data_IF_987026802729
#
_entry.id   IF_987026802729
#
_cell.length_a   1.000
_cell.length_b   1.000
_cell.length_c   1.000
_cell.angle_alpha   90.00
_cell.angle_beta   90.00
_cell.angle_gamma   90.00
#
_symmetry.space_group_name_H-M   'P 1'
#
loop_
_entity.id
_entity.type
_entity.pdbx_description
1 polymer ?
#
# COMPACT_ATOMS: atom_id res chain seq x y z
N UNK A 1 -20.03 7.65 5.22
CA UNK A 1 -20.47 6.29 5.86
C UNK A 1 -20.55 4.82 5.87
N UNK A 2 -19.34 4.39 4.93
CA UNK A 2 -18.98 3.27 4.73
C UNK A 2 -17.03 3.24 5.33
N UNK A 3 -16.72 4.63 5.16
CA UNK A 3 -15.61 4.44 5.66
C UNK A 3 -15.96 4.68 7.54
N UNK A 4 -16.98 5.52 7.66
CA UNK A 4 -16.57 5.67 9.10
C UNK A 4 -16.85 4.30 10.06
N UNK A 5 -17.78 3.62 9.16
CA UNK A 5 -17.68 1.98 9.55
C UNK A 5 -16.56 1.18 9.77
N UNK A 6 -15.55 1.63 8.29
CA UNK A 6 -14.08 0.97 8.78
C UNK A 6 -13.66 1.09 9.81
N UNK A 7 -13.45 2.13 10.17
CA UNK A 7 -12.51 3.02 11.43
C UNK A 7 -13.44 2.52 12.62
N UNK A 8 -14.53 2.73 12.87
CA UNK A 8 -15.33 1.39 13.85
C UNK A 8 -14.65 0.29 14.49
N UNK A 9 -14.64 -0.32 12.63
CA UNK A 9 -14.02 -1.76 12.66
C UNK A 9 -13.19 -2.13 13.14
N UNK A 10 -12.35 -0.95 12.63
CA UNK A 10 -10.60 -1.12 13.14
C UNK A 10 -10.37 -1.22 14.56
N UNK A 11 -11.10 -0.39 15.18
CA UNK A 11 -10.74 -0.47 16.97
C UNK A 11 -11.74 -1.88 17.62
N UNK A 12 -12.43 -2.67 16.74
CA UNK A 12 -12.85 -4.04 16.76
C UNK A 12 -12.45 -4.99 16.86
N UNK A 13 -11.20 -5.37 16.44
CA UNK A 13 -10.19 -5.99 15.72
C UNK A 13 -9.81 -6.87 16.41
N UNK A 14 -9.89 -8.36 16.62
CA UNK A 14 -9.44 -9.58 17.58
C UNK A 14 -7.77 -9.80 17.25
N UNK A 15 -7.27 -8.98 16.24
CA UNK A 15 -5.84 -9.13 15.92
C UNK A 15 -5.31 -10.52 15.00
N UNK A 16 -6.71 -10.79 14.26
CA UNK A 16 -6.03 -12.14 13.49
C UNK A 16 -5.38 -12.12 11.99
N UNK A 17 -4.97 -12.70 11.49
CA UNK A 17 -4.40 -12.29 10.12
C UNK A 17 -5.34 -12.31 9.33
N UNK A 18 -6.97 -12.79 9.12
CA UNK A 18 -8.02 -12.69 8.41
C UNK A 18 -8.54 -11.65 8.72
N UNK A 19 -8.59 -10.75 9.97
CA UNK A 19 -9.05 -9.74 10.07
C UNK A 19 -8.40 -8.16 9.39
N UNK A 20 -6.99 -8.84 9.79
CA UNK A 20 -6.20 -7.65 9.09
C UNK A 20 -6.18 -7.69 7.75
N UNK A 21 -6.31 -9.13 6.34
CA UNK A 21 -6.32 -8.97 5.18
C UNK A 21 -7.61 -8.41 5.13
N UNK A 22 -8.62 -8.55 5.52
CA UNK A 22 -10.29 -8.02 4.90
C UNK A 22 -10.11 -7.03 5.24
N UNK A 23 -9.78 -5.88 6.08
CA UNK A 23 -9.93 -4.94 6.86
C UNK A 23 -9.22 -3.72 6.00
N UNK A 24 -7.87 -4.40 5.48
CA UNK A 24 -6.69 -3.48 4.56
C UNK A 24 -7.43 -3.02 3.22
N UNK A 25 -7.76 -4.74 2.96
CA UNK A 25 -8.71 -4.63 1.44
C UNK A 25 -9.67 -3.31 1.34
N UNK A 26 -10.75 -3.31 2.49
CA UNK A 26 -11.71 -2.79 2.30
C UNK A 26 -10.82 -1.26 2.21
N UNK A 27 -10.03 -0.75 2.97
CA UNK A 27 -9.48 0.62 3.09
C UNK A 27 -8.76 0.90 2.03
N UNK A 28 -7.80 -0.09 1.23
CA UNK A 28 -7.56 -0.25 -0.39
C UNK A 28 -8.50 0.51 -0.93
N UNK A 29 -9.71 -0.57 -1.20
CA UNK A 29 -10.34 -0.46 -2.64
C UNK A 29 -11.07 0.81 -2.43
N UNK A 30 -11.92 1.66 -1.38
CA UNK A 30 -12.23 2.89 -0.72
C UNK A 30 -11.39 3.99 -1.48
N UNK A 31 -9.78 3.98 -1.24
CA UNK A 31 -8.51 4.55 -1.38
C UNK A 31 -8.36 4.71 -3.21
N UNK A 32 -8.91 3.67 -3.52
CA UNK A 32 -8.54 3.64 -4.94
C UNK A 32 -9.44 4.59 -5.88
N UNK A 33 -10.59 4.01 -4.95
CA UNK A 33 -11.75 4.90 -5.29
C UNK A 33 -12.02 6.20 -5.41
N UNK A 34 -11.51 6.52 -4.40
CA UNK A 34 -11.33 8.14 -4.37
C UNK A 34 -9.95 8.86 -5.55
N UNK A 35 -9.05 7.98 -5.49
CA UNK A 35 -7.86 8.11 -5.98
C UNK A 35 -8.62 8.48 -7.69
N UNK A 36 -9.13 7.53 -8.33
CA UNK A 36 -9.72 7.46 -9.40
C UNK A 36 -10.84 8.45 -9.81
N UNK A 37 -11.16 9.57 -8.99
CA UNK A 37 -11.76 10.54 -9.14
C UNK A 37 -11.32 12.18 -9.84
N UNK A 38 -11.68 12.97 -10.27
CA UNK A 38 -11.16 14.11 -10.35
C UNK A 38 -9.95 14.93 -9.90
N UNK A 39 -9.08 15.07 -10.11
CA UNK A 39 -7.35 15.14 -9.38
C UNK A 39 -8.02 16.70 -8.38
N UNK A 40 -8.86 16.35 -7.32
CA UNK A 40 -9.18 17.54 -6.52
C UNK A 40 -8.25 17.41 -5.03
N UNK A 41 -7.62 18.41 -4.70
CA UNK A 41 -7.18 18.05 -3.14
C UNK A 41 -7.92 16.95 -2.56
N UNK A 42 -8.94 17.36 -2.10
CA UNK A 42 -9.52 16.78 -1.13
C UNK A 42 -9.58 15.11 -1.38
N UNK A 43 -9.84 14.97 -2.82
CA UNK A 43 -10.20 13.05 -2.99
C UNK A 43 -8.60 12.70 -2.98
N UNK A 44 -7.67 13.26 -3.04
CA UNK A 44 -6.08 13.38 -3.29
C UNK A 44 -5.90 12.96 -1.51
N UNK A 45 -6.13 13.51 -0.53
CA UNK A 45 -5.82 13.51 0.78
C UNK A 45 -6.87 12.21 1.51
N UNK A 46 -7.91 11.82 1.12
CA UNK A 46 -8.89 11.37 1.28
C UNK A 46 -8.08 9.85 0.99
N UNK A 47 -7.89 9.48 -0.68
CA UNK A 47 -6.85 8.35 -0.95
C UNK A 47 -5.93 8.18 -0.16
N UNK A 48 -4.52 9.51 -0.07
CA UNK A 48 -3.90 9.30 0.62
C UNK A 48 -4.33 8.46 2.07
N UNK A 49 -5.20 9.41 2.97
CA UNK A 49 -5.34 8.79 4.03
C UNK A 49 -6.17 7.53 4.26
N UNK A 50 -6.57 7.36 3.65
CA UNK A 50 -7.55 5.53 3.45
C UNK A 50 -6.23 4.60 2.88
N UNK A 51 -5.31 5.09 2.21
CA UNK A 51 -4.38 3.95 1.96
C UNK A 51 -2.89 3.91 2.48
N UNK A 52 -2.76 4.86 3.55
CA UNK A 52 -1.64 4.63 4.59
C UNK A 52 -2.79 3.87 5.64
N UNK A 53 -3.88 3.90 6.08
CA UNK A 53 -4.64 3.20 6.72
C UNK A 53 -4.72 1.29 5.92
N UNK A 54 -4.80 0.81 4.95
CA UNK A 54 -4.37 0.07 4.65
C UNK A 54 -2.99 -0.38 4.80
N UNK A 55 -2.46 0.66 4.49
CA UNK A 55 -0.68 0.26 4.95
C UNK A 55 0.17 0.03 6.36
N UNK A 56 -0.78 0.86 7.29
CA UNK A 56 -0.47 0.09 8.80
C UNK A 56 -0.87 -0.97 9.09
N UNK A 57 -2.41 -1.49 8.49
CA UNK A 57 -3.09 -2.97 8.75
C UNK A 57 -2.19 -3.93 8.10
N UNK A 58 -1.43 -3.96 6.73
CA UNK A 58 -0.75 -4.68 6.13
C UNK A 58 0.79 -5.05 7.07
N UNK A 59 1.19 -4.05 7.92
CA UNK A 59 2.26 -4.15 8.50
C UNK A 59 1.90 -4.82 10.15
N UNK A 60 0.70 -4.52 10.43
CA UNK A 60 0.18 -5.21 11.50
C UNK A 60 -0.52 -6.73 11.27
N UNK A 61 -0.81 -7.08 10.25
CA UNK A 61 -0.74 -7.89 9.65
C UNK A 61 0.31 -9.28 9.47
N UNK A 62 1.62 -8.57 8.75
CA UNK A 62 2.74 -9.19 8.26
C UNK A 62 3.31 -9.72 10.15
N UNK A 63 3.01 -8.44 11.31
CA UNK A 63 3.76 -9.18 12.46
C UNK A 63 2.65 -10.33 13.12
N UNK A 64 1.26 -10.67 12.49
CA UNK A 64 0.80 -11.71 13.19
C UNK A 64 0.72 -13.27 12.26
N UNK A 65 1.58 -12.66 11.01
CA UNK A 65 1.48 -13.85 10.17
C UNK A 65 1.99 -15.32 10.75
N UNK A 66 1.19 -16.17 10.41
CA UNK A 66 1.69 -17.82 10.81
C UNK A 66 2.05 -18.63 9.93
N UNK A 67 1.65 -18.06 8.68
CA UNK A 67 1.95 -18.84 7.54
C UNK A 67 3.16 -18.30 6.59
N UNK A 68 3.52 -19.26 5.29
CA UNK A 68 4.63 -18.48 4.69
C UNK A 68 3.22 -17.67 3.30
N UNK A 69 2.25 -18.15 3.34
CA UNK A 69 1.02 -18.14 2.57
C UNK A 69 0.99 -16.47 3.18
N UNK A 70 0.20 -16.33 4.21
CA UNK A 70 -0.39 -14.79 5.10
C UNK A 70 1.12 -13.73 4.71
N UNK A 71 2.58 -14.49 4.91
CA UNK A 71 3.44 -13.44 4.66
C UNK A 71 3.26 -12.65 3.50
N UNK A 72 3.43 -13.33 2.55
CA UNK A 72 3.38 -13.38 1.12
C UNK A 72 2.08 -12.60 0.38
N UNK A 73 1.10 -12.73 1.11
CA UNK A 73 -0.18 -12.04 0.79
C UNK A 73 0.42 -10.50 0.94
N UNK A 74 0.16 -10.29 2.80
CA UNK A 74 0.48 -9.33 2.82
C UNK A 74 1.57 -8.48 2.44
N UNK A 75 2.83 -9.25 1.80
CA UNK A 75 4.05 -8.17 1.49
C UNK A 75 3.61 -8.10 0.18
N UNK A 76 2.40 -8.48 -0.53
CA UNK A 76 1.86 -8.38 -1.79
C UNK A 76 1.32 -7.27 -1.54
N UNK A 77 0.19 -7.29 -0.38
CA UNK A 77 -0.62 -6.18 -0.37
C UNK A 77 0.29 -4.75 -0.09
N UNK A 78 0.84 -4.85 0.72
CA UNK A 78 1.77 -3.74 1.65
C UNK A 78 2.55 -2.96 -0.05
N UNK A 79 2.83 -3.78 -1.01
CA UNK A 79 3.99 -3.35 -2.33
C UNK A 79 2.85 -2.75 -3.24
N UNK A 80 1.64 -3.11 -3.02
CA UNK A 80 0.47 -2.60 -4.26
C UNK A 80 0.05 -1.34 -2.88
N UNK A 81 -0.20 -1.25 -2.32
CA UNK A 81 -0.62 -0.19 -1.27
C UNK A 81 0.32 1.02 -1.76
N UNK A 82 1.65 0.65 -1.34
CA UNK A 82 3.10 1.68 -1.51
C UNK A 82 2.64 2.26 -2.96
N UNK A 83 2.69 1.34 -3.80
CA UNK A 83 2.19 1.99 -5.32
C UNK A 83 1.13 2.83 -5.43
N UNK A 84 0.08 2.64 -5.17
CA UNK A 84 -0.90 3.75 -4.83
C UNK A 84 -0.83 4.87 -4.04
N UNK A 85 0.11 5.15 -2.71
CA UNK A 85 0.66 5.81 -1.93
C UNK A 85 1.75 7.11 -3.19
N UNK A 86 2.97 6.14 -3.66
CA UNK A 86 3.10 6.74 -4.45
C UNK A 86 2.45 7.27 -6.20
N UNK A 87 1.59 7.06 -6.11
CA UNK A 87 1.01 7.62 -7.43
C UNK A 87 -0.06 8.58 -7.02
N UNK A 88 -0.83 8.50 -5.83
CA UNK A 88 -1.11 9.71 -5.23
C UNK A 88 0.06 11.33 -4.79
N UNK A 89 1.00 10.86 -4.14
CA UNK A 89 1.89 11.71 -4.11
C UNK A 89 2.20 11.99 -5.13
N UNK A 90 2.37 11.27 -6.48
CA UNK A 90 2.95 11.39 -7.89
C UNK A 90 1.90 13.09 -8.66
N UNK A 91 0.52 12.62 -8.45
CA UNK A 91 -0.76 13.31 -8.66
C UNK A 91 -0.93 14.96 -7.96
N UNK A 92 -0.04 14.72 -7.08
CA UNK A 92 -0.13 16.36 -6.04
C UNK A 92 1.31 16.68 -6.29
N UNK A 93 1.96 16.15 -7.07
CA UNK A 93 3.16 16.82 -7.76
C UNK A 93 4.36 17.17 -6.13
N UNK A 94 4.15 15.97 -5.27
CA UNK A 94 5.07 15.40 -4.21
C UNK A 94 6.56 14.80 -4.32
N UNK A 95 7.53 15.21 -5.48
CA UNK A 95 8.26 14.23 -5.78
C UNK A 95 8.94 13.23 -5.07
N UNK A 96 9.66 14.69 -4.16
CA UNK A 96 10.11 13.85 -3.04
C UNK A 96 9.62 12.33 -1.90
N UNK A 97 8.34 12.32 -1.88
CA UNK A 97 7.74 11.31 -1.04
C UNK A 97 7.37 10.21 -2.68
N UNK A 98 7.39 10.41 -3.53
CA UNK A 98 7.28 8.92 -4.55
C UNK A 98 8.83 8.64 -4.70
N UNK A 99 9.50 9.52 -4.56
CA UNK A 99 11.25 8.68 -4.35
C UNK A 99 11.39 8.05 -2.97
N UNK A 100 10.70 8.18 -1.76
CA UNK A 100 10.59 7.41 -0.40
C UNK A 100 9.85 6.35 -1.00
N UNK A 101 8.63 6.03 -1.16
CA UNK A 101 7.94 5.01 -1.76
C UNK A 101 8.40 4.22 -2.82
N UNK A 102 9.27 4.95 -3.96
CA UNK A 102 10.24 3.56 -4.61
C UNK A 102 11.39 3.16 -4.39
N UNK A 103 12.22 4.02 -2.78
CA UNK A 103 12.83 2.96 -1.74
C UNK A 103 12.55 2.35 -1.46
N UNK A 104 11.28 2.47 -0.69
CA UNK A 104 11.10 1.56 0.11
C UNK A 104 10.61 0.15 -0.70
N UNK A 105 10.24 0.14 -1.94
CA UNK A 105 9.51 -0.65 -2.62
C UNK A 105 10.54 -1.56 -3.17
N UNK A 106 11.80 -1.30 -3.54
CA UNK A 106 12.71 -1.20 -4.18
C UNK A 106 13.63 -2.25 -2.89
N UNK A 107 14.02 -2.01 -1.42
CA UNK A 107 14.61 -2.38 -0.74
C UNK A 107 13.89 -2.99 0.18
N UNK A 108 12.46 -3.60 -0.06
CA UNK A 108 11.69 -4.52 0.53
C UNK A 108 11.29 -6.25 -0.35
N UNK A 109 12.32 -6.21 -0.93
CA UNK A 109 12.57 -7.40 -1.81
C UNK A 109 13.06 -8.10 -1.27
N UNK A 110 13.50 -8.84 -0.47
CA UNK A 110 14.33 -9.45 -0.07
C UNK A 110 13.76 -10.83 -0.14
N UNK A 111 14.96 -11.16 -1.06
CA UNK A 111 14.86 -12.74 -1.16
C UNK A 111 15.27 -13.33 -2.49
N UNK A 112 15.97 -12.81 -3.51
CA UNK A 112 17.00 -13.39 -4.35
C UNK A 112 17.73 -12.50 -5.11
N UNK A 113 19.11 -12.84 -5.63
CA UNK A 113 20.10 -11.82 -6.34
C UNK A 113 19.29 -11.21 -7.30
N UNK A 114 19.43 -10.38 -7.61
CA UNK A 114 19.50 -8.56 -8.41
C UNK A 114 19.70 -7.86 -8.09
N UNK A 115 20.94 -7.29 -8.58
CA UNK A 115 21.51 -6.05 -7.97
C UNK A 115 20.96 -5.28 -9.97
N UNK A 116 20.90 -4.12 -9.52
CA UNK A 116 20.96 -3.85 -11.34
C UNK A 116 20.29 -3.53 -12.36
N UNK A 117 18.92 -4.46 -11.72
CA UNK A 117 17.97 -4.44 -13.55
C UNK A 117 16.60 -2.64 -13.39
N UNK A 118 17.42 -1.98 -13.46
CA UNK A 118 16.94 -0.85 -14.24
C UNK A 118 16.23 -1.60 -15.42
N UNK A 119 15.34 -1.76 -16.19
CA UNK A 119 15.07 -1.93 -17.33
C UNK A 119 15.22 -1.21 -18.24
N UNK A 120 16.42 -0.85 -18.71
CA UNK A 120 17.14 -0.12 -19.24
C UNK A 120 17.69 -0.91 -20.34
N UNK A 121 17.32 -0.91 -21.41
CA UNK A 121 17.91 -2.31 -22.72
C UNK A 121 19.28 -1.60 -22.48
N UNK A 122 20.03 -2.86 -22.44
CA UNK A 122 21.84 -3.17 -23.06
C UNK A 122 21.29 -2.02 -24.62
N UNK A 123 21.60 -1.64 -24.72
CA UNK A 123 21.92 -0.82 -26.07
C UNK A 123 23.26 -1.54 -26.08
N UNK A 124 22.99 -2.61 -27.30
CA UNK A 124 24.39 -2.89 -28.05
C UNK A 124 24.71 -1.95 -29.21
N UNK A 125 26.13 -1.42 -28.79
CA UNK A 125 26.72 -0.63 -30.10
C UNK A 125 28.29 -1.51 -29.96
#
# INVERSE_FOLDING_TARGET
LAVTLLNRAKNMLFGSPDHYKSLSNQFLAFGKSALSRDDDDCSLNDALRLMNEALDLCEKGLATAKTREDTMEFTGMRTKTLRFISAVHLQKGEYESVIKCVKVLRNGGNGSGGADQHASLPVLA
#
